data_IF_715685023691
#
_entry.id   IF_715685023691
#
_cell.length_a   1.000
_cell.length_b   1.000
_cell.length_c   1.000
_cell.angle_alpha   90.00
_cell.angle_beta   90.00
_cell.angle_gamma   90.00
#
_symmetry.space_group_name_H-M   'P 1'
#
loop_
_entity.id
_entity.type
_entity.pdbx_description
1 polymer ?
#
# COMPACT_ATOMS: atom_id res chain seq x y z
N UNK A 1 -23.65 -44.43 -56.58
CA UNK A 1 -22.35 -44.83 -55.54
C UNK A 1 -21.68 -43.43 -55.26
N UNK A 2 -22.93 -42.31 -55.12
CA UNK A 2 -22.42 -41.35 -54.82
C UNK A 2 -22.65 -40.36 -53.30
N UNK A 3 -23.46 -41.16 -52.43
CA UNK A 3 -23.83 -40.85 -50.97
C UNK A 3 -23.66 -40.93 -49.97
N UNK A 4 -22.27 -41.33 -50.00
CA UNK A 4 -21.69 -40.88 -48.81
C UNK A 4 -20.50 -40.72 -47.92
N UNK A 5 -20.47 -39.63 -48.74
CA UNK A 5 -18.97 -38.84 -48.98
C UNK A 5 -19.66 -37.22 -48.67
N UNK A 6 -21.31 -36.78 -48.28
CA UNK A 6 -21.26 -35.98 -48.17
C UNK A 6 -21.66 -35.55 -46.57
N UNK A 7 -22.04 -36.50 -45.83
CA UNK A 7 -22.22 -36.61 -44.77
C UNK A 7 -20.83 -36.42 -43.67
N UNK A 8 -19.48 -37.23 -44.49
CA UNK A 8 -18.70 -37.04 -43.33
C UNK A 8 -17.95 -35.64 -43.58
N UNK A 9 -17.94 -35.03 -44.61
CA UNK A 9 -17.87 -33.45 -44.61
C UNK A 9 -18.41 -32.76 -43.84
N UNK A 10 -19.48 -32.84 -43.41
CA UNK A 10 -20.67 -32.06 -42.90
C UNK A 10 -20.10 -32.29 -41.30
N UNK A 11 -19.73 -33.57 -40.72
CA UNK A 11 -19.58 -34.07 -39.59
C UNK A 11 -18.12 -33.13 -38.63
N UNK A 12 -17.10 -33.53 -40.13
CA UNK A 12 -16.08 -32.93 -39.66
C UNK A 12 -16.11 -30.97 -39.72
N UNK A 13 -16.79 -30.66 -40.25
CA UNK A 13 -17.06 -29.35 -40.43
C UNK A 13 -17.26 -28.50 -38.97
N UNK A 14 -18.19 -29.43 -38.04
CA UNK A 14 -19.67 -29.06 -37.32
C UNK A 14 -18.49 -28.86 -35.76
N UNK A 15 -17.83 -30.61 -35.88
CA UNK A 15 -16.85 -31.04 -35.27
C UNK A 15 -15.68 -29.66 -34.79
N UNK A 16 -15.40 -29.05 -35.96
CA UNK A 16 -13.80 -28.27 -36.00
C UNK A 16 -14.71 -26.62 -35.68
N UNK A 17 -16.19 -26.56 -35.69
CA UNK A 17 -16.26 -25.53 -35.10
C UNK A 17 -17.02 -24.95 -33.82
N UNK A 18 -17.45 -26.58 -33.40
CA UNK A 18 -17.45 -26.68 -31.65
C UNK A 18 -16.02 -26.26 -31.11
N UNK A 19 -14.98 -27.16 -31.86
CA UNK A 19 -13.55 -26.58 -31.02
C UNK A 19 -12.98 -25.09 -31.33
N UNK A 20 -13.06 -24.07 -32.11
CA UNK A 20 -13.36 -23.19 -31.83
C UNK A 20 -13.85 -22.16 -30.94
N UNK A 21 -15.09 -22.44 -30.43
CA UNK A 21 -15.71 -21.95 -29.94
C UNK A 21 -15.77 -22.03 -28.39
N UNK A 22 -14.69 -23.42 -28.16
CA UNK A 22 -13.91 -23.46 -26.45
C UNK A 22 -12.65 -23.12 -26.25
N UNK A 23 -12.46 -21.97 -27.24
CA UNK A 23 -10.74 -20.73 -27.25
C UNK A 23 -11.20 -19.33 -26.78
N UNK A 24 -12.86 -19.18 -27.22
CA UNK A 24 -12.88 -17.44 -26.79
C UNK A 24 -13.53 -17.11 -24.79
N UNK A 25 -12.94 -18.24 -23.84
CA UNK A 25 -13.03 -17.83 -22.46
C UNK A 25 -12.48 -18.09 -21.50
N UNK A 26 -10.85 -17.83 -21.76
CA UNK A 26 -10.14 -17.76 -20.72
C UNK A 26 -9.49 -16.26 -20.56
N UNK A 27 -10.45 -15.54 -20.48
CA UNK A 27 -10.31 -13.89 -19.74
C UNK A 27 -9.52 -14.57 -18.44
N UNK A 28 -8.17 -14.66 -18.53
CA UNK A 28 -7.43 -14.96 -17.08
C UNK A 28 -7.74 -13.46 -16.25
N UNK A 29 -9.36 -13.52 -15.09
CA UNK A 29 -9.25 -12.44 -14.30
C UNK A 29 -8.00 -12.56 -13.48
N UNK A 30 -7.00 -11.75 -14.25
CA UNK A 30 -5.84 -10.82 -12.94
C UNK A 30 -6.18 -10.29 -11.40
N UNK A 31 -6.73 -11.14 -10.54
CA UNK A 31 -7.21 -11.14 -9.30
C UNK A 31 -6.21 -9.91 -8.35
N UNK A 32 -5.97 -8.50 -8.35
CA UNK A 32 -4.99 -8.28 -7.98
C UNK A 32 -4.56 -8.59 -7.06
N UNK A 33 -3.28 -9.13 -6.94
CA UNK A 33 -2.63 -9.79 -5.68
C UNK A 33 -2.35 -9.30 -4.63
N UNK A 34 -3.00 -8.41 -4.85
CA UNK A 34 -2.74 -7.12 -3.41
C UNK A 34 -4.31 -6.43 -2.99
N UNK A 35 -4.33 -6.03 -1.60
CA UNK A 35 -4.74 -4.58 -1.25
C UNK A 35 -4.17 -3.64 -1.35
N UNK A 36 -5.24 -2.49 -1.80
CA UNK A 36 -4.59 -0.96 -1.76
C UNK A 36 -5.10 -0.55 -0.13
N UNK A 37 -4.04 0.29 0.16
CA UNK A 37 -3.97 0.62 1.71
C UNK A 37 -3.99 2.27 1.51
N UNK A 38 -5.06 2.57 2.22
CA UNK A 38 -5.57 4.02 1.97
C UNK A 38 -5.14 4.79 3.20
N UNK A 39 -4.76 5.84 3.26
CA UNK A 39 -4.01 6.83 4.98
C UNK A 39 -4.61 8.46 4.49
N UNK A 40 -5.49 8.61 5.65
CA UNK A 40 -5.64 9.80 5.98
C UNK A 40 -4.83 10.52 7.16
N UNK A 41 -3.64 11.63 6.88
CA UNK A 41 -3.19 12.07 8.06
C UNK A 41 -4.05 13.51 8.74
N UNK A 42 -4.35 13.38 9.74
CA UNK A 42 -4.96 14.21 10.54
C UNK A 42 -3.75 14.99 10.94
N UNK A 43 -4.19 16.35 11.73
CA UNK A 43 -3.97 17.31 12.43
C UNK A 43 -2.36 18.01 11.78
N UNK A 44 -1.94 18.15 10.58
CA UNK A 44 -1.11 18.91 10.41
C UNK A 44 -1.25 20.25 10.57
N UNK A 45 -0.53 20.54 11.40
CA UNK A 45 -0.53 21.80 11.65
C UNK A 45 -0.10 23.06 10.28
N UNK A 46 -0.21 22.75 9.69
CA UNK A 46 0.13 23.86 8.11
C UNK A 46 0.45 22.77 7.09
N UNK A 47 0.95 23.86 5.89
CA UNK A 47 1.35 22.84 4.36
C UNK A 47 2.37 23.25 4.13
N UNK A 48 3.68 23.35 4.85
CA UNK A 48 4.90 23.56 4.31
C UNK A 48 5.75 22.28 4.73
N UNK A 49 6.89 21.93 3.81
CA UNK A 49 7.38 21.23 3.64
C UNK A 49 6.73 19.50 3.18
N UNK A 50 7.14 18.83 3.67
CA UNK A 50 6.56 17.46 3.28
C UNK A 50 6.19 16.48 4.29
N UNK A 51 5.45 15.13 4.20
CA UNK A 51 5.36 14.57 4.45
C UNK A 51 6.41 13.12 4.53
N UNK A 52 7.16 12.64 4.87
CA UNK A 52 8.13 11.42 4.98
C UNK A 52 7.14 10.42 5.35
N UNK A 53 6.62 9.19 4.58
CA UNK A 53 6.29 8.38 5.08
C UNK A 53 6.66 6.82 5.36
N UNK A 54 7.60 5.86 6.21
CA UNK A 54 8.16 4.76 6.01
C UNK A 54 7.54 3.77 5.95
N UNK A 55 6.90 2.77 5.26
CA UNK A 55 6.04 1.54 5.21
C UNK A 55 7.28 0.54 5.89
N UNK A 56 7.19 -0.63 7.06
CA UNK A 56 8.05 -1.41 7.29
C UNK A 56 6.95 -2.70 7.32
N UNK A 57 6.84 -4.24 7.07
CA UNK A 57 6.75 -4.93 6.87
C UNK A 57 7.32 -6.08 8.06
N UNK A 58 8.69 -5.89 8.78
CA UNK A 58 9.26 -6.11 9.90
C UNK A 58 9.59 -5.31 10.58
N UNK A 59 9.80 -5.96 11.69
CA UNK A 59 10.09 -5.27 13.01
C UNK A 59 11.78 -4.41 12.70
N UNK A 60 12.31 -5.12 12.20
CA UNK A 60 13.70 -4.64 11.50
C UNK A 60 13.74 -3.33 11.86
N UNK A 61 14.48 -2.42 12.17
CA UNK A 61 14.83 -1.12 11.78
C UNK A 61 13.70 -0.39 12.15
N UNK A 62 12.79 -0.38 12.07
CA UNK A 62 11.43 0.04 12.68
C UNK A 62 11.63 1.18 14.12
N UNK A 63 11.50 1.92 14.06
CA UNK A 63 10.62 2.93 13.35
C UNK A 63 11.87 3.42 12.49
N UNK A 64 13.27 3.65 13.15
CA UNK A 64 14.18 4.80 12.83
C UNK A 64 15.09 4.38 12.26
N UNK A 65 15.76 3.26 11.22
CA UNK A 65 16.07 3.33 10.73
C UNK A 65 15.42 2.90 8.94
N UNK A 66 15.16 3.92 8.13
CA UNK A 66 14.39 4.23 7.01
C UNK A 66 15.06 3.35 5.97
N UNK A 67 16.33 3.01 6.30
CA UNK A 67 16.79 2.14 4.88
C UNK A 67 16.20 0.45 5.07
N UNK A 68 15.66 0.45 6.04
CA UNK A 68 15.04 -1.05 6.36
C UNK A 68 13.12 -0.93 6.20
N UNK A 69 12.97 0.05 5.85
CA UNK A 69 11.09 -0.02 5.55
C UNK A 69 11.19 -0.51 3.94
N UNK A 70 10.17 -1.05 4.01
CA UNK A 70 9.61 -1.61 2.67
C UNK A 70 9.67 -0.94 1.79
N UNK A 71 8.60 0.17 1.89
CA UNK A 71 8.26 1.35 1.20
C UNK A 71 8.92 2.83 1.73
N UNK A 72 8.97 3.91 1.01
CA UNK A 72 9.30 5.41 1.55
C UNK A 72 8.52 6.25 0.61
N UNK A 73 7.56 7.16 1.23
CA UNK A 73 7.17 7.80 -0.04
C UNK A 73 7.96 9.62 0.58
N UNK A 74 7.77 10.62 -0.05
CA UNK A 74 8.15 11.79 0.01
C UNK A 74 7.13 12.53 -0.65
N UNK A 75 5.87 13.12 0.19
CA UNK A 75 4.80 13.96 -0.30
C UNK A 75 5.28 14.96 0.09
N UNK A 76 4.79 16.17 -0.62
CA UNK A 76 4.81 17.48 -0.92
C UNK A 76 2.98 17.87 0.05
N UNK A 77 3.21 18.88 0.91
CA UNK A 77 1.91 18.97 1.94
C UNK A 77 1.02 19.55 1.37
N UNK A 78 1.58 20.63 0.20
CA UNK A 78 0.87 21.50 -0.27
C UNK A 78 0.07 20.90 -1.71
N UNK A 79 0.54 19.42 -2.38
CA UNK A 79 0.24 18.66 -3.06
C UNK A 79 -0.75 17.46 -2.63
N UNK A 80 -0.64 17.36 -1.30
CA UNK A 80 -1.72 16.19 -0.82
C UNK A 80 -2.82 16.06 -0.92
N UNK A 81 -2.95 14.86 -1.50
CA UNK A 81 -4.61 14.71 -1.43
C UNK A 81 -4.99 13.19 -0.96
N UNK A 82 -5.83 13.45 -0.43
CA UNK A 82 -6.78 12.53 0.89
C UNK A 82 -7.54 11.75 0.16
N UNK A 83 -7.88 10.38 0.49
CA UNK A 83 -6.59 9.54 1.10
C UNK A 83 -5.23 9.42 0.13
N UNK A 84 -4.22 9.32 0.66
CA UNK A 84 -3.18 9.24 -0.27
C UNK A 84 -3.15 7.32 -0.22
N UNK A 85 -3.10 6.89 -1.33
CA UNK A 85 -3.04 5.70 -1.71
C UNK A 85 -1.57 5.02 -2.15
N UNK A 86 -1.40 3.83 -1.37
CA UNK A 86 -0.44 2.72 -1.75
C UNK A 86 -1.44 1.45 -2.06
N UNK A 87 -0.84 1.52 -3.47
CA UNK A 87 -1.42 0.38 -4.52
C UNK A 87 -0.96 -0.77 -4.46
N UNK A 88 -1.90 -2.00 -4.05
CA UNK A 88 -1.57 -3.67 -4.69
C UNK A 88 -0.37 -3.57 -3.55
N UNK A 89 -0.49 -4.00 -2.26
CA UNK A 89 0.29 -4.36 -1.14
C UNK A 89 0.19 -5.65 -0.69
N UNK A 90 1.06 -6.71 -1.24
CA UNK A 90 0.88 -8.30 -0.01
C UNK A 90 -0.05 -8.09 0.57
N UNK A 91 -0.57 -8.77 0.82
CA UNK A 91 -1.24 -9.31 2.85
C UNK A 91 -0.66 -9.26 2.92
N UNK A 92 -1.08 -8.97 5.00
CA UNK A 92 0.15 -9.01 5.81
C UNK A 92 -0.33 -7.80 6.60
N UNK A 93 0.68 -8.09 7.56
CA UNK A 93 0.99 -7.13 8.43
C UNK A 93 2.05 -6.23 8.07
N UNK A 94 1.52 -4.49 8.81
CA UNK A 94 2.43 -3.82 8.42
C UNK A 94 2.57 -2.62 9.33
N UNK A 95 3.86 -2.05 9.22
CA UNK A 95 3.49 -0.50 10.63
C UNK A 95 4.03 0.55 10.17
N UNK A 96 3.52 1.68 9.73
CA UNK A 96 4.14 3.01 9.68
C UNK A 96 4.36 3.69 10.57
N UNK A 97 5.14 4.44 10.27
CA UNK A 97 5.95 5.98 11.06
C UNK A 97 6.07 6.98 9.95
N UNK A 98 5.59 7.70 10.36
CA UNK A 98 5.34 9.27 9.67
C UNK A 98 6.18 10.38 10.05
N UNK A 99 6.43 11.36 9.34
CA UNK A 99 7.41 12.57 9.97
C UNK A 99 6.72 13.75 8.99
N UNK A 100 6.14 14.74 9.43
CA UNK A 100 6.20 15.90 9.02
C UNK A 100 7.12 16.90 8.86
N UNK A 101 8.01 16.58 8.19
CA UNK A 101 9.34 17.32 7.69
C UNK A 101 9.08 19.04 7.45
N UNK A 102 8.88 20.04 8.02
CA UNK A 102 8.75 21.37 7.55
C UNK A 102 9.69 22.18 6.80
N UNK A 103 11.54 21.81 7.12
CA UNK A 103 12.39 22.30 6.92
C UNK A 103 12.86 21.78 5.67
N UNK A 104 12.15 20.41 5.15
CA UNK A 104 12.89 19.33 4.53
C UNK A 104 14.43 19.06 4.57
N UNK A 105 14.83 18.95 5.50
CA UNK A 105 15.93 18.53 5.89
C UNK A 105 16.05 17.42 5.83
N UNK A 106 14.92 15.81 6.11
CA UNK A 106 14.87 14.83 6.18
C UNK A 106 15.25 14.08 7.20
N UNK A 107 14.94 14.89 8.23
CA UNK A 107 15.39 14.56 9.67
C UNK A 107 14.42 14.74 10.81
N UNK A 108 14.39 14.34 11.71
CA UNK A 108 13.17 14.99 12.99
C UNK A 108 14.33 16.12 13.83
N UNK A 109 13.62 17.40 13.36
CA UNK A 109 14.40 18.00 14.05
C UNK A 109 13.35 17.94 15.57
N UNK A 110 14.94 18.69 16.68
CA UNK A 110 14.12 17.71 18.28
C UNK A 110 15.30 19.28 18.90
N UNK A 111 14.29 19.62 19.81
CA UNK A 111 14.81 20.34 21.23
C UNK A 111 16.09 20.25 21.93
N UNK A 112 17.13 20.95 22.78
CA UNK A 112 18.29 20.62 23.40
C UNK A 112 17.67 19.65 24.37
N UNK A 113 16.45 19.47 24.67
CA UNK A 113 16.37 17.88 25.15
C UNK A 113 15.64 16.70 24.82
N UNK A 114 16.20 16.67 23.29
CA UNK A 114 15.95 15.38 22.51
C UNK A 114 14.44 15.84 22.30
N UNK A 115 13.36 16.22 22.94
CA UNK A 115 11.94 16.55 22.06
C UNK A 115 11.76 17.05 21.09
N UNK A 116 10.53 15.96 19.72
CA UNK A 116 10.43 16.50 18.42
C UNK A 116 9.69 17.52 18.63
N UNK A 117 10.13 18.50 17.48
CA UNK A 117 9.66 19.75 17.15
C UNK A 117 9.28 19.71 16.07
N UNK A 118 8.68 18.68 15.20
CA UNK A 118 8.33 18.01 14.03
C UNK A 118 7.40 17.43 14.64
N UNK A 119 6.41 17.44 13.14
CA UNK A 119 5.02 16.37 13.22
C UNK A 119 5.75 15.29 13.03
N UNK A 120 5.06 14.05 13.81
CA UNK A 120 5.22 12.40 14.27
C UNK A 120 3.83 11.97 14.25
N UNK A 121 3.94 10.94 13.70
CA UNK A 121 2.71 9.78 13.80
C UNK A 121 3.51 8.56 13.17
N UNK A 122 2.15 7.24 13.93
CA UNK A 122 2.45 6.20 13.79
C UNK A 122 1.01 5.41 13.54
N UNK A 123 1.30 3.89 12.75
CA UNK A 123 -0.10 3.47 12.53
C UNK A 123 -0.57 3.21 13.46
N UNK A 124 -2.14 2.73 14.27
CA UNK A 124 -3.27 2.86 14.96
C UNK A 124 -2.69 3.68 16.09
N UNK A 125 -2.18 4.69 15.82
CA UNK A 125 -2.31 6.24 16.71
C UNK A 125 -1.21 5.69 18.10
N UNK A 126 -0.35 4.40 17.99
CA UNK A 126 0.25 4.52 18.77
C UNK A 126 1.44 5.19 19.24
N UNK A 127 1.06 5.73 20.88
CA UNK A 127 2.74 5.99 21.16
C UNK A 127 3.96 5.30 22.50
N UNK A 128 5.11 5.32 22.11
CA UNK A 128 5.81 5.12 23.43
C UNK A 128 5.76 5.53 24.66
N UNK A 129 5.98 4.97 25.96
CA UNK A 129 6.04 5.60 27.06
C UNK A 129 7.31 6.61 26.47
N UNK A 130 8.62 6.09 26.21
CA UNK A 130 9.67 6.51 26.77
C UNK A 130 10.64 6.85 25.08
N UNK A 131 10.02 7.01 24.19
CA UNK A 131 10.28 6.97 22.58
C UNK A 131 9.33 6.39 21.89
N UNK A 132 9.49 6.02 20.51
CA UNK A 132 8.97 5.41 19.42
C UNK A 132 8.50 3.92 19.82
N UNK A 133 7.07 3.80 19.20
CA UNK A 133 5.93 2.55 19.97
C UNK A 133 7.09 1.85 19.08
N UNK A 134 6.62 -0.17 19.72
CA UNK A 134 7.17 -1.32 19.02
C UNK A 134 6.36 -1.45 17.63
N UNK A 135 7.49 -2.34 16.96
CA UNK A 135 6.47 -2.74 15.29
C UNK A 135 5.15 -3.43 16.05
N UNK A 136 5.29 -4.05 16.71
CA UNK A 136 3.90 -4.98 17.01
C UNK A 136 3.08 -3.87 17.65
N UNK A 137 2.94 -2.87 18.04
CA UNK A 137 2.02 -2.26 18.77
C UNK A 137 1.44 -1.18 17.41
N UNK A 138 2.55 -0.94 16.82
CA UNK A 138 2.05 -0.11 15.16
C UNK A 138 1.63 -1.14 14.27
N UNK A 139 1.26 -2.49 14.68
CA UNK A 139 1.28 -3.48 13.19
C UNK A 139 -0.25 -3.63 13.23
N UNK A 140 -0.58 -3.34 11.74
CA UNK A 140 -1.84 -3.24 11.43
C UNK A 140 -2.06 -4.58 10.66
N UNK A 141 -3.25 -5.05 9.83
CA UNK A 141 -3.27 -6.36 8.62
C UNK A 141 -3.45 -5.27 7.43
N UNK A 142 -3.40 -6.14 6.57
CA UNK A 142 -3.83 -5.51 5.14
C UNK A 142 -4.41 -6.87 4.54
N UNK A 143 -5.58 -7.18 4.35
CA UNK A 143 -5.98 -8.38 3.51
C UNK A 143 -6.02 -8.09 1.89
N UNK A 144 -6.69 -8.61 1.34
CA UNK A 144 -5.86 -8.53 -0.26
C UNK A 144 -7.22 -7.66 -0.95
N UNK A 145 -8.36 -7.63 -0.07
CA UNK A 145 -9.56 -6.22 -0.58
C UNK A 145 -9.09 -4.84 -0.19
N UNK A 146 -7.45 -5.07 0.11
CA UNK A 146 -7.13 -3.40 0.94
C UNK A 146 -7.71 -3.19 2.29
N UNK A 147 -7.27 -1.94 2.75
CA UNK A 147 -7.82 -1.25 4.01
C UNK A 147 -7.17 0.21 4.12
N UNK A 148 -8.13 0.69 5.13
CA UNK A 148 -8.14 1.96 5.12
C UNK A 148 -7.51 2.40 6.74
N UNK A 149 -6.82 3.62 7.21
CA UNK A 149 -6.07 3.95 8.09
C UNK A 149 -6.17 5.36 8.42
N UNK A 150 -6.10 5.87 9.28
CA UNK A 150 -6.00 7.30 9.59
C UNK A 150 -4.76 7.35 10.53
N UNK A 151 -3.84 8.48 10.22
CA UNK A 151 -2.64 8.64 11.08
C UNK A 151 -2.59 9.89 11.62
N UNK A 152 -2.70 9.92 13.06
CA UNK A 152 -3.09 11.58 14.09
C UNK A 152 -1.13 11.75 14.12
N UNK A 153 -1.06 13.18 13.56
CA UNK A 153 0.14 13.84 14.00
C UNK A 153 0.12 14.62 15.09
N UNK A 154 1.49 14.30 15.90
CA UNK A 154 1.74 15.09 17.00
C UNK A 154 2.56 16.17 17.18
N UNK A 155 2.76 16.93 17.30
CA UNK A 155 3.55 18.03 17.92
C UNK A 155 4.24 18.25 19.17
#
# INVERSE_FOLDING_TARGET
MGKKLWFTKITISLVLLFFQLQLAGQVDSVTPSGGDLRIYFQGLRNNRGVVLLSIFSTATGYPADVNKAFLKYRIIVKQLQLPFIVKNLKPGNYAIALLHDEDENGKMLTSMFGLPKEGYGFSNNVMGLTGPPSFHKASFSIPSNGTTITIKVKY
#
